data_IF_028655786959
#
_entry.id   IF_028655786959
#
_cell.length_a   1.000
_cell.length_b   1.000
_cell.length_c   1.000
_cell.angle_alpha   90.00
_cell.angle_beta   90.00
_cell.angle_gamma   90.00
#
_symmetry.space_group_name_H-M   'P 1'
#
loop_
_entity.id
_entity.type
_entity.pdbx_description
1 polymer ?
#
# COMPACT_ATOMS: atom_id res chain seq x y z
N UNK A 1 13.49 0.61 -9.42
CA UNK A 1 13.45 0.72 -7.97
C UNK A 1 14.66 0.31 -7.19
N UNK A 2 14.93 0.86 -5.90
CA UNK A 2 15.78 0.43 -4.88
C UNK A 2 15.61 -1.25 -4.15
N UNK A 3 16.38 -1.51 -3.89
CA UNK A 3 16.64 -2.60 -3.14
C UNK A 3 15.85 -2.32 -1.54
N UNK A 4 14.63 -2.74 -1.77
CA UNK A 4 13.39 -3.06 -0.21
C UNK A 4 14.50 -3.70 0.90
N UNK A 5 14.90 -2.58 1.62
CA UNK A 5 15.50 -2.88 3.10
C UNK A 5 14.66 -3.83 4.34
N UNK A 6 13.72 -3.06 4.64
CA UNK A 6 12.48 -3.63 5.17
C UNK A 6 10.61 -3.56 5.07
N UNK A 7 10.49 -4.35 5.19
CA UNK A 7 8.87 -4.46 5.45
C UNK A 7 7.83 -3.81 6.62
N UNK A 8 7.12 -3.05 6.95
CA UNK A 8 6.06 -2.58 7.91
C UNK A 8 5.15 -2.92 7.02
N UNK A 9 4.46 -3.84 8.41
CA UNK A 9 3.15 -4.75 8.40
C UNK A 9 2.36 -4.21 9.38
N UNK A 10 1.36 -3.79 9.59
CA UNK A 10 -0.05 -4.37 10.41
C UNK A 10 0.05 -5.64 11.09
N UNK A 11 -0.32 -6.34 12.62
CA UNK A 11 -0.14 -7.52 12.73
C UNK A 11 -1.23 -9.06 12.39
N UNK A 12 -2.14 -7.91 11.37
CA UNK A 12 -3.30 -8.69 11.09
C UNK A 12 -3.04 -10.27 10.25
N UNK A 13 -4.18 -11.03 10.04
CA UNK A 13 -3.80 -12.20 9.88
C UNK A 13 -3.53 -12.60 8.51
N UNK A 14 -3.85 -11.31 7.74
CA UNK A 14 -3.76 -11.23 5.86
C UNK A 14 -2.25 -11.55 5.88
N UNK A 15 -1.41 -10.62 6.63
CA UNK A 15 0.15 -10.85 6.68
C UNK A 15 0.74 -11.70 7.06
N UNK A 16 0.37 -13.14 6.99
CA UNK A 16 0.84 -14.15 8.09
C UNK A 16 2.37 -15.00 7.97
N UNK A 17 2.47 -15.60 8.73
CA UNK A 17 3.86 -16.35 8.92
C UNK A 17 4.42 -16.58 7.42
N UNK A 18 3.99 -16.96 6.45
CA UNK A 18 3.65 -17.32 4.73
C UNK A 18 4.69 -16.17 3.86
N UNK A 19 4.07 -15.08 4.53
CA UNK A 19 4.49 -13.73 3.73
C UNK A 19 5.83 -13.41 4.57
N UNK A 20 6.13 -13.28 5.55
CA UNK A 20 7.12 -12.99 6.71
C UNK A 20 7.96 -13.80 5.91
N UNK A 21 8.01 -15.14 6.31
CA UNK A 21 8.86 -15.72 5.45
C UNK A 21 9.62 -15.95 4.14
N UNK A 22 8.76 -15.48 3.22
CA UNK A 22 9.29 -15.16 2.21
C UNK A 22 10.08 -13.86 2.01
N UNK A 23 9.83 -13.33 2.68
CA UNK A 23 10.27 -11.35 2.86
C UNK A 23 11.43 -11.80 3.81
N UNK A 24 11.28 -12.45 4.50
CA UNK A 24 12.98 -12.56 4.83
C UNK A 24 13.78 -13.27 4.31
N UNK A 25 13.29 -14.17 3.45
CA UNK A 25 14.45 -15.47 2.53
C UNK A 25 14.79 -14.41 1.55
N UNK A 26 14.19 -13.39 1.08
CA UNK A 26 15.04 -12.16 0.05
C UNK A 26 15.92 -11.32 0.82
N UNK A 27 15.96 -11.16 2.23
CA UNK A 27 17.11 -10.90 2.93
C UNK A 27 16.84 -9.36 3.50
N UNK A 28 15.04 -8.86 3.04
CA UNK A 28 14.25 -7.92 3.66
C UNK A 28 13.58 -7.72 5.44
N UNK A 29 14.03 -6.96 5.56
CA UNK A 29 13.66 -7.13 7.42
C UNK A 29 12.03 -6.91 7.48
N UNK A 30 11.57 -7.37 7.92
CA UNK A 30 9.70 -7.46 8.56
C UNK A 30 9.89 -7.21 9.78
N UNK A 31 9.10 -5.90 9.98
CA UNK A 31 8.63 -5.13 11.19
C UNK A 31 7.45 -4.88 11.12
N UNK A 32 7.07 -5.37 12.29
CA UNK A 32 5.38 -5.18 12.92
C UNK A 32 4.99 -4.26 13.12
N UNK A 33 4.06 -3.09 12.61
CA UNK A 33 4.27 -1.84 13.18
C UNK A 33 3.53 -1.88 14.62
N UNK A 34 3.91 -0.96 15.46
CA UNK A 34 3.35 -0.97 16.69
C UNK A 34 1.69 -0.72 17.09
N UNK A 35 0.93 -1.38 17.65
CA UNK A 35 -0.48 -1.14 17.44
C UNK A 35 -0.63 0.20 17.55
N UNK A 36 0.14 0.73 18.71
CA UNK A 36 -0.05 2.36 18.57
C UNK A 36 0.66 3.46 17.68
N UNK A 37 1.97 2.66 16.53
CA UNK A 37 2.23 3.28 15.49
C UNK A 37 1.45 3.39 13.89
N UNK A 38 -0.08 4.30 14.39
CA UNK A 38 -0.38 5.32 13.59
C UNK A 38 -0.03 5.73 12.11
N UNK A 39 1.08 6.65 12.60
CA UNK A 39 1.87 7.13 11.21
C UNK A 39 2.37 6.68 10.35
N UNK A 40 2.84 5.31 10.36
CA UNK A 40 3.28 4.43 9.43
C UNK A 40 2.65 3.86 8.35
N UNK A 41 1.48 2.89 9.76
CA UNK A 41 0.38 2.30 8.48
C UNK A 41 -0.74 3.53 7.72
N UNK A 42 -0.46 4.64 8.44
CA UNK A 42 -1.30 5.69 8.18
C UNK A 42 -0.76 6.28 6.47
N UNK A 43 0.61 6.19 6.61
CA UNK A 43 0.68 6.57 4.98
C UNK A 43 0.04 5.74 3.89
N UNK A 44 0.04 4.30 4.38
CA UNK A 44 -0.13 2.90 3.70
C UNK A 44 -2.50 3.51 3.42
N UNK A 45 -2.60 4.30 4.27
CA UNK A 45 -3.79 3.80 4.40
C UNK A 45 -4.34 4.95 3.43
N UNK A 46 -3.68 6.37 3.92
CA UNK A 46 -3.89 7.51 2.75
C UNK A 46 -3.30 7.11 1.40
N UNK A 47 -2.59 6.73 1.33
CA UNK A 47 -2.33 6.19 -0.44
C UNK A 47 -3.55 5.46 -0.57
N UNK A 48 -4.15 4.44 -0.16
CA UNK A 48 -5.25 4.03 -0.18
C UNK A 48 -6.30 4.67 -0.64
N UNK A 49 -7.01 6.23 1.03
CA UNK A 49 -7.94 6.95 0.20
C UNK A 49 -7.25 7.63 -0.66
N UNK A 50 -6.42 8.39 -1.41
CA UNK A 50 -5.83 8.92 -2.22
C UNK A 50 -6.53 7.80 -3.88
N UNK A 51 -5.66 6.55 -3.79
CA UNK A 51 -5.93 5.49 -4.99
C UNK A 51 -7.45 5.19 -4.81
N UNK A 52 -8.37 5.17 -4.08
CA UNK A 52 -9.48 5.17 -3.98
C UNK A 52 -10.21 6.44 -5.18
N UNK A 53 -9.90 7.59 -4.17
CA UNK A 53 -10.68 8.68 -5.41
C UNK A 53 -10.13 8.64 -6.36
N UNK A 54 -8.93 8.68 -6.94
CA UNK A 54 -8.42 8.27 -8.28
C UNK A 54 -9.35 7.44 -8.98
N UNK A 55 -9.36 6.08 -8.32
CA UNK A 55 -10.38 5.32 -8.92
C UNK A 55 -11.91 5.34 -9.62
N UNK A 56 -12.36 6.10 -8.11
CA UNK A 56 -13.54 6.65 -8.70
C UNK A 56 -13.96 7.52 -9.70
N UNK A 57 -12.69 8.52 -9.74
CA UNK A 57 -12.98 9.42 -11.27
C UNK A 57 -12.38 8.82 -12.45
N UNK A 58 -11.94 7.57 -12.77
CA UNK A 58 -12.09 6.86 -13.97
C UNK A 58 -12.83 5.73 -13.91
N UNK A 59 -14.02 5.43 -12.93
CA UNK A 59 -14.96 4.48 -13.42
C UNK A 59 -15.83 4.90 -11.79
N UNK A 60 -17.25 5.37 -12.76
CA UNK A 60 -18.33 5.51 -11.75
C UNK A 60 -18.96 4.07 -11.33
N UNK A 61 -18.45 3.00 -11.98
CA UNK A 61 -19.12 1.61 -11.94
C UNK A 61 -18.10 0.67 -11.10
N UNK A 62 -18.19 0.52 -9.58
CA UNK A 62 -16.94 -0.31 -9.07
C UNK A 62 -16.88 -1.25 -9.56
N UNK A 63 -17.64 -1.86 -10.09
CA UNK A 63 -17.01 -3.55 -10.30
C UNK A 63 -16.61 -3.56 -11.44
N UNK A 64 -15.63 -2.40 -12.03
CA UNK A 64 -14.53 -2.56 -13.09
C UNK A 64 -13.31 -1.89 -12.36
N UNK A 65 -13.78 -2.11 -10.90
CA UNK A 65 -12.24 -0.92 -10.11
C UNK A 65 -10.71 -1.50 -10.68
N UNK A 66 -11.24 -3.06 -10.49
CA UNK A 66 -9.82 -3.76 -11.06
C UNK A 66 -9.31 -3.41 -12.93
N UNK A 67 -9.96 -3.20 -13.98
CA UNK A 67 -9.76 -3.03 -15.41
C UNK A 67 -8.95 -1.94 -14.92
N UNK A 68 -9.23 -0.97 -13.97
CA UNK A 68 -8.77 1.30 -14.08
C UNK A 68 -7.43 0.91 -12.80
N UNK A 69 -7.09 0.10 -12.34
CA UNK A 69 -6.11 -0.56 -11.27
C UNK A 69 -4.70 0.77 -11.93
N UNK A 70 -4.10 -0.06 -12.99
CA UNK A 70 -3.03 0.18 -13.68
C UNK A 70 -3.11 1.59 -14.34
N UNK A 71 -4.21 1.51 -15.07
CA UNK A 71 -4.05 3.84 -14.79
C UNK A 71 -4.02 4.44 -13.62
N UNK A 72 -5.24 3.88 -12.42
CA UNK A 72 -4.78 4.58 -11.15
C UNK A 72 -4.09 5.19 -10.64
N UNK A 73 -3.19 3.78 -10.55
CA UNK A 73 -1.50 3.73 -9.98
C UNK A 73 -0.84 4.26 -11.01
N UNK A 74 -0.94 4.60 -12.20
CA UNK A 74 -0.03 5.72 -13.03
C UNK A 74 0.04 6.98 -12.79
N UNK A 75 -1.56 7.35 -12.64
CA UNK A 75 -1.84 8.79 -12.22
C UNK A 75 -1.56 9.30 -10.71
N UNK A 76 -1.71 8.47 -9.69
CA UNK A 76 -1.38 8.43 -8.69
C UNK A 76 0.14 8.53 -8.35
N UNK A 77 0.85 8.24 -9.34
CA UNK A 77 2.61 8.03 -9.10
C UNK A 77 2.32 9.26 -9.74
N UNK A 78 1.99 10.19 -10.04
CA UNK A 78 2.11 11.87 -11.04
C UNK A 78 1.52 12.59 -10.61
N UNK A 79 0.70 12.36 -9.29
CA UNK A 79 -0.30 13.42 -8.73
C UNK A 79 1.20 14.12 -7.49
N UNK A 80 1.17 15.20 -7.79
CA UNK A 80 1.59 16.14 -5.93
C UNK A 80 0.78 16.37 -5.51
N UNK A 81 1.42 15.74 -4.02
CA UNK A 81 0.80 15.25 -3.41
C UNK A 81 1.18 16.62 -1.93
N UNK A 82 0.72 17.78 -1.95
CA UNK A 82 1.01 18.97 -1.34
C UNK A 82 0.36 18.75 -0.17
N UNK A 83 0.40 17.98 0.67
CA UNK A 83 0.12 17.45 2.09
C UNK A 83 0.80 16.33 2.51
N UNK A 84 2.29 16.18 2.45
CA UNK A 84 3.00 15.22 2.89
C UNK A 84 3.82 15.50 4.22
#
# INVERSE_FOLDING_TARGET
>A
FGVTVVIYSDPGPHLGAQTKKFVESSGVVWCNSPVAAKASTGMAEKVIDILQRVLKKLSSDPSKWTENVSRAVFELNNLEIVHL
#
